data_IF_207515907833
#
_entry.id   IF_207515907833
#
_cell.length_a   1.000
_cell.length_b   1.000
_cell.length_c   1.000
_cell.angle_alpha   90.00
_cell.angle_beta   90.00
_cell.angle_gamma   90.00
#
_symmetry.space_group_name_H-M   'P 1'
#
loop_
_entity.id
_entity.type
_entity.pdbx_description
1 polymer ?
#
# COMPACT_ATOMS: atom_id res chain seq x y z
N UNK A 1 -0.81 -11.77 -18.07
CA UNK A 1 -1.77 -10.86 -16.96
C UNK A 1 -0.60 -11.67 -15.73
N UNK A 2 -0.40 -10.33 -15.26
CA UNK A 2 0.74 -10.12 -14.09
C UNK A 2 -0.10 -10.20 -12.75
N UNK A 3 0.18 -11.26 -12.15
CA UNK A 3 -0.22 -12.18 -10.87
C UNK A 3 0.27 -11.39 -10.01
N UNK A 4 -0.81 -10.72 -9.26
CA UNK A 4 -0.51 -9.72 -7.89
C UNK A 4 0.03 -10.71 -6.71
N UNK A 5 0.90 -9.68 -5.89
CA UNK A 5 2.12 -10.18 -5.11
C UNK A 5 1.81 -9.55 -3.93
N UNK A 6 2.00 -10.43 -2.97
CA UNK A 6 1.58 -9.29 -1.59
C UNK A 6 2.99 -10.48 -0.40
N UNK A 7 3.82 -9.39 -0.14
CA UNK A 7 4.51 -9.65 1.05
C UNK A 7 4.28 -9.00 2.39
N UNK A 8 3.90 -10.21 3.05
CA UNK A 8 3.64 -9.82 4.72
C UNK A 8 4.77 -9.76 5.66
N UNK A 9 5.27 -9.26 6.14
CA UNK A 9 6.64 -8.85 6.59
C UNK A 9 6.55 -8.00 8.47
N UNK A 10 4.61 -8.30 8.84
CA UNK A 10 4.66 -7.33 10.32
C UNK A 10 4.82 -8.38 11.20
N UNK A 11 5.03 -7.79 12.45
CA UNK A 11 4.45 -8.63 13.29
C UNK A 11 3.04 -8.03 14.15
N UNK A 12 2.78 -9.05 15.28
CA UNK A 12 3.37 -10.26 15.72
C UNK A 12 3.23 -11.04 14.93
N UNK A 13 3.94 -12.83 14.41
CA UNK A 13 3.53 -13.77 13.67
C UNK A 13 1.99 -14.27 13.59
N UNK A 14 1.18 -14.22 14.39
CA UNK A 14 -0.24 -14.40 14.61
C UNK A 14 -0.80 -14.10 13.46
N UNK A 15 -0.67 -13.01 13.67
CA UNK A 15 -1.22 -11.58 13.03
C UNK A 15 -1.07 -11.63 11.75
N UNK A 16 0.17 -11.63 11.22
CA UNK A 16 0.70 -11.68 10.02
C UNK A 16 0.24 -13.36 9.30
N UNK A 17 -0.16 -14.10 9.89
CA UNK A 17 -0.52 -15.59 9.46
C UNK A 17 -2.18 -15.67 9.21
N UNK A 18 -2.22 -14.92 10.02
CA UNK A 18 -4.37 -14.76 9.67
C UNK A 18 -4.57 -13.74 8.92
N UNK A 19 -3.78 -12.29 8.14
CA UNK A 19 -3.75 -11.45 7.55
C UNK A 19 -3.55 -12.66 6.07
N UNK A 20 -2.28 -13.40 5.63
CA UNK A 20 -2.01 -14.01 5.08
C UNK A 20 -2.94 -15.00 4.11
N UNK A 21 -3.88 -15.54 5.69
CA UNK A 21 -4.98 -16.12 5.48
C UNK A 21 -6.20 -16.17 4.85
N UNK A 22 -6.52 -14.93 5.36
CA UNK A 22 -7.98 -14.38 4.92
C UNK A 22 -7.65 -13.53 3.50
N UNK A 23 -6.60 -12.97 3.29
CA UNK A 23 -5.92 -12.92 1.93
C UNK A 23 -6.09 -13.75 0.49
N UNK A 24 -5.83 -14.93 1.10
CA UNK A 24 -5.79 -15.89 0.43
C UNK A 24 -7.00 -16.13 0.15
N UNK A 25 -7.71 -16.58 0.62
CA UNK A 25 -9.32 -16.90 1.20
C UNK A 25 -10.25 -15.66 0.13
N UNK A 26 -9.87 -14.60 0.45
CA UNK A 26 -10.34 -13.61 -0.53
C UNK A 26 -9.91 -13.53 -2.04
N UNK A 27 -8.87 -13.69 -1.78
CA UNK A 27 -8.62 -13.27 -3.25
C UNK A 27 -7.04 -14.45 -3.89
N UNK A 28 -8.03 -15.33 -3.99
CA UNK A 28 -7.22 -16.87 -4.59
C UNK A 28 -6.28 -16.90 -5.52
N UNK A 29 -6.36 -15.98 -6.40
CA UNK A 29 -5.72 -15.60 -7.51
C UNK A 29 -4.34 -14.52 -7.44
N UNK A 30 -4.18 -13.90 -6.22
CA UNK A 30 -3.00 -13.67 -5.43
C UNK A 30 -1.96 -14.82 -4.96
N UNK A 31 -0.28 -14.35 -4.97
CA UNK A 31 0.54 -14.91 -4.64
C UNK A 31 0.70 -14.34 -3.23
N UNK A 32 0.06 -14.94 -2.30
CA UNK A 32 0.78 -14.31 -1.10
C UNK A 32 1.93 -14.85 -0.40
N UNK A 33 2.97 -14.19 0.37
CA UNK A 33 4.07 -14.64 0.80
C UNK A 33 4.18 -14.07 2.29
N UNK A 34 4.60 -14.87 3.35
CA UNK A 34 5.13 -14.46 4.98
C UNK A 34 6.36 -14.61 4.57
N UNK A 35 6.98 -13.76 5.55
CA UNK A 35 8.04 -13.55 5.54
C UNK A 35 8.50 -12.80 7.00
N UNK A 36 9.60 -13.47 7.65
CA UNK A 36 10.41 -12.51 8.81
C UNK A 36 10.65 -11.18 8.57
N UNK A 37 10.36 -10.34 9.42
CA UNK A 37 10.79 -8.91 9.75
C UNK A 37 12.11 -8.48 8.93
N UNK A 38 12.82 -9.36 9.80
CA UNK A 38 14.38 -9.34 9.35
C UNK A 38 14.85 -9.80 8.19
N UNK A 39 13.92 -10.12 7.34
CA UNK A 39 14.49 -11.00 6.24
C UNK A 39 13.23 -10.19 5.07
N UNK A 40 12.66 -8.80 5.24
CA UNK A 40 11.80 -8.48 4.24
C UNK A 40 12.65 -7.81 3.39
N UNK A 41 13.81 -7.66 2.95
CA UNK A 41 14.77 -7.05 2.24
C UNK A 41 15.50 -8.16 1.54
N UNK A 42 15.39 -9.14 1.36
CA UNK A 42 15.68 -10.33 1.09
C UNK A 42 14.45 -10.61 0.03
N UNK A 43 13.24 -10.93 0.44
CA UNK A 43 12.25 -11.46 0.44
C UNK A 43 11.99 -10.18 -0.88
N UNK A 44 11.70 -9.40 -0.63
CA UNK A 44 11.64 -7.95 -1.61
C UNK A 44 11.98 -8.05 -2.89
N UNK A 45 13.52 -8.37 -2.68
CA UNK A 45 14.16 -8.63 -3.66
C UNK A 45 14.32 -9.77 -4.52
N UNK A 46 13.51 -11.09 -4.05
CA UNK A 46 13.80 -12.50 -4.60
C UNK A 46 12.33 -12.75 -4.92
N UNK A 47 11.04 -11.89 -4.30
CA UNK A 47 9.52 -11.75 -4.75
C UNK A 47 9.01 -10.68 -5.44
N UNK A 48 9.57 -9.94 -5.69
CA UNK A 48 9.50 -8.73 -6.25
C UNK A 48 7.87 -8.46 -5.96
N UNK A 49 7.54 -8.20 -4.77
CA UNK A 49 5.96 -8.04 -4.49
C UNK A 49 5.33 -6.54 -4.86
N UNK A 50 4.07 -6.39 -5.44
CA UNK A 50 3.42 -5.51 -5.64
C UNK A 50 2.51 -4.80 -4.78
N UNK A 51 2.75 -5.28 -4.01
CA UNK A 51 1.76 -4.90 -2.37
C UNK A 51 3.11 -5.52 -1.10
N UNK A 52 3.32 -4.70 -0.13
CA UNK A 52 4.03 -5.33 1.29
C UNK A 52 3.19 -4.62 2.29
N UNK A 53 2.89 -5.67 3.44
CA UNK A 53 2.78 -4.86 4.93
C UNK A 53 3.43 -5.38 5.45
N UNK A 54 3.98 -4.48 6.30
CA UNK A 54 5.31 -4.40 7.06
C UNK A 54 5.00 -3.57 8.72
N UNK A 55 5.83 -3.93 9.50
CA UNK A 55 6.45 -2.98 10.97
C UNK A 55 7.13 -1.57 10.58
N UNK A 56 8.02 -2.19 9.69
CA UNK A 56 9.04 -1.03 9.18
C UNK A 56 9.37 -1.29 7.61
N UNK A 57 8.72 0.38 7.48
CA UNK A 57 9.62 0.52 5.98
C UNK A 57 11.17 0.57 5.60
N UNK A 58 11.62 -0.29 4.52
CA UNK A 58 13.09 -0.27 4.34
C UNK A 58 13.21 0.21 3.53
N UNK A 59 14.70 0.83 3.40
CA UNK A 59 14.98 1.19 1.67
C UNK A 59 14.84 0.57 0.62
N UNK A 60 14.57 -0.78 0.94
CA UNK A 60 14.29 -1.81 -0.29
C UNK A 60 13.06 -2.13 -0.58
N UNK A 61 11.95 -1.87 0.30
CA UNK A 61 10.74 -1.80 0.63
C UNK A 61 10.14 -0.49 -0.46
N UNK A 62 10.95 0.79 -0.09
CA UNK A 62 10.82 2.05 -0.46
C UNK A 62 11.06 2.32 -2.04
N UNK A 63 12.10 1.39 -2.19
CA UNK A 63 12.36 1.38 -3.74
C UNK A 63 11.94 0.47 -4.71
N UNK A 64 11.69 -0.60 -4.19
CA UNK A 64 11.16 -1.67 -4.94
C UNK A 64 9.49 -2.01 -5.18
N UNK A 65 9.27 -2.03 -3.73
CA UNK A 65 7.44 -2.24 -3.89
C UNK A 65 6.67 -1.03 -4.45
N UNK A 66 5.46 -0.78 -5.26
CA UNK A 66 5.29 0.64 -5.77
C UNK A 66 4.27 0.66 -4.70
N UNK A 67 3.38 -0.31 -4.17
CA UNK A 67 3.14 0.23 -2.71
C UNK A 67 3.02 -0.73 -1.44
N UNK A 68 2.85 0.28 -0.36
CA UNK A 68 2.67 -0.56 1.13
C UNK A 68 2.28 0.31 2.37
N UNK A 69 2.45 -0.91 2.91
CA UNK A 69 1.92 -0.38 4.54
C UNK A 69 2.64 -0.22 5.75
N UNK A 70 3.00 0.33 6.20
CA UNK A 70 3.77 0.55 7.48
C UNK A 70 2.82 0.43 8.45
N UNK A 71 2.42 -0.79 9.26
CA UNK A 71 1.99 -0.81 10.29
C UNK A 71 2.43 -0.55 11.84
N UNK A 72 1.90 1.37 12.49
CA UNK A 72 2.26 1.29 13.49
C UNK A 72 3.32 1.49 13.84
N UNK A 73 4.22 2.13 12.85
CA UNK A 73 5.66 2.67 13.15
C UNK A 73 5.98 3.35 14.87
N UNK A 74 7.14 2.65 14.90
CA UNK A 74 7.33 3.03 16.68
C UNK A 74 5.87 2.70 17.43
N UNK A 75 5.69 1.77 17.45
CA UNK A 75 4.47 1.74 18.22
C UNK A 75 3.10 2.71 18.15
N UNK A 76 3.58 3.57 17.54
CA UNK A 76 2.44 4.87 17.54
C UNK A 76 0.77 4.53 16.86
N UNK A 77 -0.37 5.55 16.82
CA UNK A 77 -1.90 4.54 16.55
C UNK A 77 -1.70 5.05 14.48
N UNK A 78 -0.65 5.40 14.09
CA UNK A 78 -0.59 5.83 13.08
C UNK A 78 0.19 4.41 11.92
N UNK A 79 -0.38 4.42 11.05
CA UNK A 79 -0.11 3.39 10.14
C UNK A 79 0.76 4.73 8.92
N UNK A 80 1.56 4.07 7.86
CA UNK A 80 2.00 4.71 6.93
C UNK A 80 1.51 4.08 5.45
N UNK A 81 0.74 4.89 4.55
CA UNK A 81 0.67 4.50 3.12
C UNK A 81 1.33 4.84 2.37
N UNK A 82 1.93 4.28 1.33
CA UNK A 82 2.10 4.28 0.32
C UNK A 82 1.11 3.85 -1.24
N UNK A 83 0.56 4.76 -1.95
CA UNK A 83 -0.36 3.94 -3.19
C UNK A 83 -0.28 4.74 -4.25
N UNK A 84 -1.09 4.41 -5.12
CA UNK A 84 -1.31 5.25 -6.33
C UNK A 84 -1.74 6.56 -6.24
N UNK A 85 -1.72 6.95 -5.60
CA UNK A 85 -2.73 8.49 -5.12
C UNK A 85 -1.46 9.20 -4.16
N UNK A 86 -0.58 8.77 -3.43
CA UNK A 86 0.98 9.00 -3.01
C UNK A 86 1.17 8.68 -1.47
N UNK A 87 1.57 9.35 -0.93
CA UNK A 87 2.13 9.04 0.34
C UNK A 87 1.34 9.93 1.66
N UNK A 88 0.32 9.01 1.98
CA UNK A 88 -0.04 9.81 3.66
C UNK A 88 -0.47 8.52 5.04
N UNK A 89 -0.90 9.23 5.89
CA UNK A 89 -1.02 8.34 7.68
C UNK A 89 -2.43 7.78 7.72
N UNK A 90 -2.90 6.85 8.49
CA UNK A 90 -4.10 6.48 8.39
C UNK A 90 -4.02 6.42 10.15
N UNK A 91 -4.95 6.65 10.62
CA UNK A 91 -4.98 6.02 11.85
C UNK A 91 -5.97 5.01 11.58
N UNK A 92 -5.77 4.10 12.68
CA UNK A 92 -7.17 3.20 12.94
C UNK A 92 -7.48 2.07 11.77
N UNK A 93 -6.08 1.44 11.61
CA UNK A 93 -5.98 0.50 10.15
C UNK A 93 -6.98 -0.45 10.42
N UNK A 94 -8.22 -0.69 9.25
CA UNK A 94 -8.30 -1.77 9.58
C UNK A 94 -8.60 -2.84 8.28
N UNK A 95 -9.06 -3.92 8.69
CA UNK A 95 -8.49 -4.66 7.70
C UNK A 95 -9.46 -4.66 6.15
N UNK A 96 -10.27 -4.22 6.42
CA UNK A 96 -11.03 -3.56 4.96
C UNK A 96 -10.03 -2.22 4.14
N UNK A 97 -9.34 -1.91 5.01
CA UNK A 97 -8.51 -0.75 4.28
C UNK A 97 -7.00 -1.28 3.92
N UNK A 98 -6.42 -2.37 4.26
CA UNK A 98 -5.51 -2.95 4.00
C UNK A 98 -5.83 -3.72 2.66
N UNK A 99 -6.97 -4.28 2.54
CA UNK A 99 -7.76 -5.46 1.34
C UNK A 99 -8.06 -4.14 -0.01
N UNK A 100 -8.49 -3.22 0.64
CA UNK A 100 -8.82 -1.94 -0.43
C UNK A 100 -7.73 -1.60 -1.14
N UNK A 101 -6.96 -1.25 -0.26
CA UNK A 101 -4.93 -0.80 -0.64
C UNK A 101 -4.56 -2.07 -1.29
N UNK A 102 -4.65 -3.13 -1.04
CA UNK A 102 -3.71 -4.14 -1.74
C UNK A 102 -4.74 -3.93 -3.66
N UNK A 103 -5.84 -4.05 -3.37
CA UNK A 103 -7.05 -4.51 -4.36
C UNK A 103 -6.46 -2.68 -5.59
N UNK A 104 -5.92 -1.67 -5.06
CA UNK A 104 -5.92 -0.40 -5.36
C UNK A 104 -4.60 -0.78 -6.35
N UNK A 105 -3.51 -1.53 -5.44
CA UNK A 105 -2.11 -1.95 -6.18
C UNK A 105 -2.33 -3.10 -7.10
N UNK A 106 -3.37 -3.66 -6.94
CA UNK A 106 -3.48 -5.04 -8.56
C UNK A 106 -4.14 -4.02 -9.51
N UNK A 107 -4.65 -3.09 -8.95
CA UNK A 107 -5.00 -2.06 -11.29
C UNK A 107 -4.15 -1.48 -11.23
N UNK A 108 -3.03 -1.63 -10.33
CA UNK A 108 -1.78 -0.82 -11.47
C UNK A 108 -1.05 -1.72 -11.93
N UNK A 109 -1.36 -3.18 -12.12
CA UNK A 109 -1.25 -4.36 -13.09
C UNK A 109 -1.62 -4.04 -14.47
N UNK A 110 -2.93 -3.93 -13.87
CA UNK A 110 -3.44 -4.03 -15.25
C UNK A 110 -3.35 -3.06 -16.42
N UNK A 111 -3.25 -4.01 -17.49
CA UNK A 111 -2.52 -2.12 -18.47
C UNK A 111 -4.00 -1.37 -18.70
N UNK A 112 -3.02 -0.17 -18.62
CA UNK A 112 -4.26 0.71 -18.96
C UNK A 112 -4.09 0.97 -20.34
N UNK A 113 -5.48 0.36 -20.68
CA UNK A 113 -6.08 0.83 -21.78
C UNK A 113 -6.80 1.97 -21.70
N UNK A 114 -5.72 2.80 -23.10
CA UNK A 114 -5.73 4.43 -23.09
C UNK A 114 -7.24 4.89 -23.24
N UNK A 115 -7.90 4.74 -22.50
CA UNK A 115 -9.06 6.08 -21.83
C UNK A 115 -9.00 6.60 -20.79
N UNK A 116 -7.68 7.26 -20.37
CA UNK A 116 -7.46 8.49 -19.89
C UNK A 116 -8.14 9.59 -20.39
N UNK A 117 -9.36 9.89 -20.80
CA UNK A 117 -10.28 10.79 -21.39
C UNK A 117 -9.45 12.63 -20.17
N UNK A 118 -8.67 13.22 -20.81
CA UNK A 118 -7.84 14.34 -20.35
C UNK A 118 -9.53 15.31 -19.79
N UNK A 119 -10.14 15.01 -18.49
CA UNK A 119 -11.06 15.57 -18.22
C UNK A 119 -10.68 17.53 -18.22
N UNK A 120 -10.65 18.05 -19.26
CA UNK A 120 -10.14 19.24 -18.79
C UNK A 120 -11.20 19.53 -17.63
N UNK A 121 -10.02 20.57 -16.51
CA UNK A 121 -10.69 20.58 -15.75
C UNK A 121 -10.80 22.41 -15.82
N UNK A 122 -11.99 22.72 -16.79
CA UNK A 122 -12.49 23.98 -16.86
C UNK A 122 -13.44 24.34 -15.57
N UNK A 123 -13.98 25.05 -14.97
CA UNK A 123 -13.61 26.29 -14.41
C UNK A 123 -13.60 26.78 -13.15
N UNK A 124 -13.15 27.31 -12.20
CA UNK A 124 -13.15 28.82 -12.24
C UNK A 124 -13.87 29.14 -10.68
N UNK A 125 -12.72 30.23 -10.25
CA UNK A 125 -13.03 30.90 -8.98
C UNK A 125 -12.07 31.22 -8.58
N UNK A 126 -11.79 32.84 -8.20
CA UNK A 126 -10.53 33.81 -8.41
C UNK A 126 -10.10 33.05 -6.77
N UNK A 127 -8.73 33.39 -6.83
CA UNK A 127 -7.34 33.30 -5.24
C UNK A 127 -8.35 34.58 -4.30
N UNK A 128 -9.29 34.46 -3.16
CA UNK A 128 -9.64 34.83 -2.56
C UNK A 128 -8.30 35.55 -1.02
N UNK A 129 -7.79 37.02 -1.49
CA UNK A 129 -6.86 37.17 -0.75
C UNK A 129 -7.00 37.38 0.51
N UNK A 130 -5.19 37.40 1.21
CA UNK A 130 -5.61 36.83 2.60
C UNK A 130 -5.15 38.20 3.12
N UNK A 131 -6.79 38.99 4.37
CA UNK A 131 -6.67 40.20 4.83
C UNK A 131 -5.32 39.99 5.70
N UNK A 132 -4.36 41.35 5.66
CA UNK A 132 -3.74 41.77 7.17
C UNK A 132 -3.97 41.42 8.29
N UNK A 133 -3.18 41.07 9.29
CA UNK A 133 -3.50 40.65 10.67
C UNK A 133 -3.73 42.01 11.50
N UNK A 134 -4.43 42.13 12.56
CA UNK A 134 -4.50 43.23 13.54
C UNK A 134 -4.29 42.80 14.89
#
# INVERSE_FOLDING_TARGET
MTKMRVLLANEPLSYREILAWVLMMLKPTWEVRVAEPGQIDAEVRAFSPHFVICNRVTPAVEAMAPAWVELYPDFGPLCRVRSSDGRYAVSEMEFTDLLGLAEGAEQLLEPRDGQGEIRELTRAGPLGACPPEE
#
